data_IF_913542242164
#
_entry.id   IF_913542242164
#
_cell.length_a   1.000
_cell.length_b   1.000
_cell.length_c   1.000
_cell.angle_alpha   90.00
_cell.angle_beta   90.00
_cell.angle_gamma   90.00
#
_symmetry.space_group_name_H-M   'P 1'
#
loop_
_entity.id
_entity.type
_entity.pdbx_description
1 polymer ?
#
# COMPACT_ATOMS: atom_id res chain seq x y z
N UNK A 1 1.04 2.87 4.52
CA UNK A 1 0.15 3.01 3.25
C UNK A 1 0.23 1.39 2.29
N UNK A 2 0.54 1.60 1.56
CA UNK A 2 0.93 0.00 0.85
C UNK A 2 0.44 -1.36 1.73
N UNK A 3 0.65 -1.46 3.22
CA UNK A 3 0.27 -2.96 3.32
C UNK A 3 -1.48 -2.41 4.03
N UNK A 4 -1.90 -1.15 4.35
CA UNK A 4 -3.44 -1.43 4.21
C UNK A 4 -3.80 -1.64 2.98
N UNK A 5 -3.54 -1.13 1.93
CA UNK A 5 -4.16 -1.39 0.95
C UNK A 5 -4.06 -2.96 0.42
N UNK A 6 -3.02 -3.65 0.69
CA UNK A 6 -2.80 -5.19 0.96
C UNK A 6 -3.71 -5.88 1.66
N UNK A 7 -4.33 -5.10 2.76
CA UNK A 7 -5.19 -5.87 3.99
C UNK A 7 -6.65 -5.31 3.54
N UNK A 8 -6.87 -4.33 2.26
CA UNK A 8 -8.00 -4.13 1.88
C UNK A 8 -8.81 -5.23 0.65
N UNK A 9 -7.79 -6.05 0.39
CA UNK A 9 -7.78 -7.51 -0.47
C UNK A 9 -9.00 -8.23 -0.07
N UNK A 10 -10.27 -7.94 -0.66
CA UNK A 10 -11.51 -8.75 0.17
C UNK A 10 -12.49 -8.20 0.78
N UNK A 11 -12.34 -6.69 1.09
CA UNK A 11 -12.75 -5.58 2.04
C UNK A 11 -13.13 -4.32 1.33
N UNK A 12 -14.00 -3.74 1.97
CA UNK A 12 -14.35 -1.95 2.01
C UNK A 12 -13.15 -1.38 2.22
N UNK A 13 -12.87 -0.70 1.33
CA UNK A 13 -11.72 0.82 2.15
C UNK A 13 -12.09 1.09 3.32
N UNK A 14 -13.22 1.47 3.20
CA UNK A 14 -13.91 1.73 5.06
C UNK A 14 -13.26 1.04 5.90
N UNK A 15 -13.70 -0.02 5.68
CA UNK A 15 -13.53 -1.54 6.92
C UNK A 15 -11.80 -1.15 7.24
N UNK A 16 -10.73 -0.55 5.70
CA UNK A 16 -9.76 -0.82 6.51
C UNK A 16 -9.22 0.62 7.49
N UNK A 17 -9.83 1.69 6.92
CA UNK A 17 -10.01 2.92 7.37
C UNK A 17 -10.17 2.96 8.61
N UNK A 18 -11.28 2.84 8.80
CA UNK A 18 -12.22 2.59 10.43
C UNK A 18 -11.08 2.12 11.51
N UNK A 19 -10.09 0.98 10.88
CA UNK A 19 -9.02 0.33 11.06
C UNK A 19 -7.83 0.63 11.49
N UNK A 20 -7.52 1.91 11.22
CA UNK A 20 -5.86 2.38 10.54
C UNK A 20 -5.41 2.71 11.75
N UNK A 21 -5.84 3.61 13.20
CA UNK A 21 -5.22 3.57 13.93
C UNK A 21 -4.63 2.58 15.10
N UNK A 22 -5.83 1.51 14.99
CA UNK A 22 -5.49 0.16 15.52
C UNK A 22 -4.31 -0.76 14.93
N UNK A 23 -4.70 -0.21 13.53
CA UNK A 23 -3.27 -1.23 12.50
C UNK A 23 -2.02 -0.49 13.16
N UNK A 24 -2.05 1.16 13.06
CA UNK A 24 -1.01 1.69 13.87
C UNK A 24 -0.23 1.49 14.72
N UNK A 25 -0.97 1.16 15.75
CA UNK A 25 -0.49 0.63 16.92
C UNK A 25 -0.41 -0.39 16.96
N UNK A 26 -0.83 -1.60 16.20
CA UNK A 26 -0.61 -3.07 16.89
C UNK A 26 0.77 -3.22 15.81
N UNK A 27 1.03 -2.77 14.98
CA UNK A 27 1.96 -2.57 14.04
C UNK A 27 3.59 -1.76 14.44
N UNK A 28 3.46 -1.28 15.77
CA UNK A 28 4.10 -0.53 16.33
C UNK A 28 4.67 1.02 15.46
N UNK A 29 3.58 1.52 15.14
CA UNK A 29 3.71 2.60 14.70
C UNK A 29 4.20 2.78 12.83
N UNK A 30 4.19 1.37 12.40
CA UNK A 30 5.02 1.20 11.20
C UNK A 30 6.39 0.87 10.94
N UNK A 31 6.90 1.12 12.29
CA UNK A 31 8.38 0.88 12.60
C UNK A 31 8.41 -0.09 11.45
N UNK A 32 9.90 -0.06 10.37
CA UNK A 32 10.07 -1.22 9.50
C UNK A 32 11.07 -2.03 10.41
N UNK A 33 11.73 -1.57 11.12
CA UNK A 33 12.89 -2.39 11.91
C UNK A 33 12.27 -3.20 12.61
N UNK A 34 11.25 -2.75 14.13
CA UNK A 34 10.62 -3.34 14.67
C UNK A 34 9.78 -4.60 14.29
N UNK A 35 8.79 -4.47 12.87
CA UNK A 35 8.00 -5.57 12.52
C UNK A 35 9.04 -6.54 11.54
N UNK A 36 10.01 -5.98 11.29
CA UNK A 36 11.07 -6.87 10.66
C UNK A 36 11.49 -7.87 11.44
N UNK A 37 11.58 -7.78 12.58
CA UNK A 37 12.04 -8.80 13.60
C UNK A 37 10.72 -9.40 14.79
N UNK A 38 9.50 -8.97 13.88
CA UNK A 38 8.32 -9.72 15.24
C UNK A 38 8.43 -11.30 14.95
N UNK A 39 8.51 -11.69 16.21
CA UNK A 39 8.61 -13.68 16.31
C UNK A 39 6.97 -13.71 16.33
N UNK A 40 7.23 -15.65 16.89
CA UNK A 40 6.08 -15.96 16.50
C UNK A 40 4.85 -15.29 17.83
N UNK A 41 5.49 -14.93 18.90
CA UNK A 41 4.73 -14.80 20.06
C UNK A 41 3.78 -13.23 19.70
N UNK A 42 4.84 -12.59 19.14
CA UNK A 42 4.11 -11.15 18.40
C UNK A 42 3.27 -11.42 17.10
N UNK A 43 3.35 -12.47 16.19
CA UNK A 43 2.29 -12.97 15.21
C UNK A 43 1.06 -13.26 15.64
N UNK A 44 1.01 -14.33 16.97
CA UNK A 44 -0.09 -14.80 17.87
C UNK A 44 -0.98 -13.71 18.51
N UNK A 45 -0.37 -13.07 18.49
CA UNK A 45 -0.82 -11.55 19.41
C UNK A 45 -1.39 -11.05 18.10
N UNK A 46 -0.86 -10.39 17.38
CA UNK A 46 -1.64 -9.91 16.46
C UNK A 46 -2.64 -10.74 15.67
N UNK A 47 -2.69 -11.83 15.28
CA UNK A 47 -3.90 -12.61 15.34
C UNK A 47 -5.31 -12.83 16.28
N UNK A 48 -4.85 -12.59 17.59
CA UNK A 48 -5.72 -12.36 18.43
C UNK A 48 -6.63 -10.90 18.69
N UNK A 49 -6.01 -9.92 18.06
CA UNK A 49 -6.18 -8.47 17.69
C UNK A 49 -7.32 -8.34 17.13
N UNK A 50 -8.76 -7.92 17.23
CA UNK A 50 -10.22 -8.10 16.84
C UNK A 50 -10.45 -6.43 15.98
N UNK A 51 -9.20 -5.61 16.59
CA UNK A 51 -8.95 -4.17 15.67
C UNK A 51 -7.94 -4.19 14.76
N UNK A 52 -7.89 -5.36 13.97
CA UNK A 52 -6.89 -5.34 12.49
C UNK A 52 -7.54 -6.71 11.88
N UNK A 53 -7.44 -7.11 10.51
CA UNK A 53 -7.92 -7.97 10.07
C UNK A 53 -7.28 -9.49 10.28
N UNK A 54 -7.55 -10.07 10.83
CA UNK A 54 -7.01 -11.12 11.52
C UNK A 54 -6.87 -12.36 10.52
N UNK A 55 -5.99 -12.31 9.97
CA UNK A 55 -5.20 -12.75 8.51
C UNK A 55 -3.90 -13.41 8.74
N UNK A 56 -3.40 -14.74 8.85
CA UNK A 56 -2.30 -15.08 8.93
C UNK A 56 -1.42 -14.71 7.67
N UNK A 57 -1.53 -14.80 6.70
CA UNK A 57 -0.98 -14.51 4.96
C UNK A 57 -0.73 -12.77 5.05
N UNK A 58 -1.91 -12.25 5.39
CA UNK A 58 -1.41 -10.34 5.71
C UNK A 58 -0.67 -10.08 6.85
N UNK A 59 -0.90 -10.50 7.93
CA UNK A 59 0.47 -10.60 9.22
C UNK A 59 1.51 -11.33 8.60
N UNK A 60 1.91 -12.32 8.35
CA UNK A 60 3.07 -12.56 7.63
C UNK A 60 3.74 -11.55 6.60
N UNK A 61 2.56 -11.55 5.33
CA UNK A 61 2.99 -10.38 4.70
C UNK A 61 3.72 -9.24 4.76
N UNK A 62 3.00 -8.63 6.23
CA UNK A 62 3.51 -6.99 6.54
C UNK A 62 4.80 -7.53 7.33
N UNK A 63 4.87 -8.37 7.65
CA UNK A 63 6.64 -8.90 8.21
C UNK A 63 7.35 -9.00 7.12
N UNK A 64 7.25 -9.48 6.39
CA UNK A 64 8.29 -9.76 4.95
C UNK A 64 8.26 -8.64 4.05
N UNK A 65 7.34 -7.39 4.15
CA UNK A 65 7.20 -6.11 3.19
C UNK A 65 7.95 -5.30 4.24
N UNK A 66 7.85 -5.31 5.79
CA UNK A 66 9.10 -4.52 6.36
C UNK A 66 10.22 -4.85 5.77
N UNK A 67 11.01 -6.24 5.30
CA UNK A 67 12.51 -6.77 5.54
C UNK A 67 12.48 -6.28 4.04
N UNK A 68 11.98 -6.51 3.00
CA UNK A 68 11.97 -5.79 1.51
C UNK A 68 11.98 -3.94 1.40
N UNK A 69 11.17 -3.63 2.54
CA UNK A 69 11.27 -2.19 2.43
C UNK A 69 12.57 -1.67 3.06
N UNK A 70 13.25 -2.08 4.33
CA UNK A 70 14.68 -2.40 4.86
C UNK A 70 15.34 -2.10 3.37
N UNK A 71 15.37 -3.00 2.92
CA UNK A 71 16.30 -3.05 1.43
C UNK A 71 16.42 -2.33 0.61
N UNK A 72 14.81 -2.03 0.43
CA UNK A 72 14.62 -0.91 -0.55
C UNK A 72 15.01 0.48 -0.14
N UNK A 73 15.34 0.81 0.69
CA UNK A 73 15.85 1.91 2.06
C UNK A 73 16.88 2.01 1.61
N UNK A 74 17.66 0.98 1.82
CA UNK A 74 18.85 0.89 1.36
C UNK A 74 19.30 1.35 0.10
N UNK A 75 18.84 0.73 -1.36
CA UNK A 75 19.07 0.86 -2.41
C UNK A 75 19.12 1.97 -2.89
N UNK A 76 17.41 2.53 -2.65
CA UNK A 76 17.27 3.95 -3.42
C UNK A 76 16.36 4.58 -2.10
N UNK A 77 16.55 4.74 -1.25
CA UNK A 77 15.91 5.42 -0.10
C UNK A 77 14.49 5.68 0.36
N UNK A 78 14.10 4.52 0.08
CA UNK A 78 12.64 3.72 0.29
C UNK A 78 11.48 4.35 -1.01
N UNK A 79 9.83 3.65 -0.17
CA UNK A 79 9.04 3.79 -1.06
C UNK A 79 8.79 5.14 -1.85
N UNK A 80 8.75 6.42 -1.47
CA UNK A 80 8.58 7.44 -1.97
C UNK A 80 9.86 8.35 -2.79
N UNK A 81 10.98 7.98 -2.94
CA UNK A 81 11.61 7.93 -3.95
C UNK A 81 11.69 6.99 -5.21
N UNK A 82 11.26 5.95 -4.50
CA UNK A 82 11.27 4.92 -5.65
C UNK A 82 10.04 5.08 -6.64
N UNK A 83 8.62 5.21 -5.96
CA UNK A 83 7.40 5.38 -6.79
C UNK A 83 7.25 6.90 -7.38
N UNK A 84 8.24 7.82 -6.78
CA UNK A 84 8.50 9.34 -7.72
C UNK A 84 9.58 9.02 -8.94
N UNK A 85 10.38 8.12 -9.09
CA UNK A 85 11.31 7.96 -10.14
C UNK A 85 10.35 6.67 -10.85
N UNK A 86 9.50 6.55 -11.02
CA UNK A 86 8.63 6.08 -12.31
C UNK A 86 7.76 7.25 -12.90
N UNK A 87 7.47 8.27 -12.26
CA UNK A 87 6.93 9.50 -12.74
C UNK A 87 7.41 10.54 -13.09
N UNK A 88 9.01 10.59 -12.80
CA UNK A 88 9.73 12.11 -13.19
C UNK A 88 9.23 12.49 -12.37
N UNK A 89 9.14 12.54 -11.08
CA UNK A 89 8.45 13.62 -10.07
C UNK A 89 8.20 14.25 -10.31
N UNK A 90 6.54 14.08 -10.90
CA UNK A 90 5.70 14.37 -12.00
C UNK A 90 4.37 13.66 -11.81
N UNK A 91 3.03 14.32 -10.69
CA UNK A 91 2.02 13.64 -10.53
C UNK A 91 1.18 13.05 -12.03
N UNK A 92 0.72 11.79 -12.42
CA UNK A 92 -0.31 11.73 -13.48
C UNK A 92 -1.17 12.44 -12.96
N UNK A 93 -1.68 13.28 -13.83
CA UNK A 93 -3.07 13.70 -13.49
C UNK A 93 -4.40 13.65 -14.82
N UNK A 94 -5.07 12.14 -14.36
CA UNK A 94 -5.50 11.74 -15.33
C UNK A 94 -7.38 12.71 -15.65
N UNK A 95 -7.87 12.57 -16.33
CA UNK A 95 -9.36 13.53 -16.44
C UNK A 95 -10.40 13.31 -17.25
N UNK A 96 -10.32 11.83 -16.01
CA UNK A 96 -11.78 11.08 -16.53
C UNK A 96 -13.43 11.81 -16.21
N UNK A 97 -14.23 11.53 -17.01
CA UNK A 97 -15.52 12.11 -17.15
C UNK A 97 -16.23 11.75 -15.77
N UNK A 98 -16.05 10.11 -15.43
CA UNK A 98 -16.59 9.51 -14.57
C UNK A 98 -16.53 8.54 -13.78
N UNK A 99 -16.50 8.15 -12.31
CA UNK A 99 -15.94 6.87 -11.95
C UNK A 99 -15.52 5.45 -12.96
N UNK A 100 -16.54 5.40 -13.46
CA UNK A 100 -16.51 4.49 -14.78
C UNK A 100 -15.54 3.99 -15.94
N UNK A 101 -14.77 5.24 -15.31
CA UNK A 101 -13.97 5.71 -16.64
C UNK A 101 -12.84 5.29 -16.26
N UNK A 102 -12.63 5.25 -15.28
CA UNK A 102 -11.69 4.93 -14.38
C UNK A 102 -11.07 3.19 -14.23
N UNK A 103 -9.70 2.92 -14.74
CA UNK A 103 -8.94 1.78 -14.91
C UNK A 103 -9.34 0.82 -13.88
N UNK A 104 -9.18 -0.27 -13.36
CA UNK A 104 -8.87 -0.75 -12.36
C UNK A 104 -7.39 -1.33 -12.21
N UNK A 105 -6.97 -0.89 -13.14
CA UNK A 105 -5.31 -1.16 -13.34
C UNK A 105 -4.49 -0.17 -14.47
N UNK A 106 -3.45 0.22 -14.27
CA UNK A 106 -2.54 0.36 -15.42
C UNK A 106 -1.35 0.31 -16.17
N UNK A 107 -0.77 0.02 -16.76
CA UNK A 107 0.49 -0.55 -17.58
C UNK A 107 1.65 -0.18 -16.28
N UNK A 108 1.10 1.04 -15.92
CA UNK A 108 2.61 1.61 -14.83
C UNK A 108 2.04 0.80 -13.32
N UNK A 109 0.85 0.52 -12.79
CA UNK A 109 0.78 -0.35 -11.46
C UNK A 109 0.95 -1.65 -12.48
N UNK A 110 0.96 -2.41 -13.12
CA UNK A 110 1.89 -3.78 -13.53
C UNK A 110 3.12 -3.94 -13.39
N UNK A 111 3.83 -2.44 -13.74
CA UNK A 111 5.25 -2.62 -14.06
C UNK A 111 5.70 -2.88 -12.43
N UNK A 112 5.03 -1.94 -11.59
CA UNK A 112 5.54 -1.74 -10.26
C UNK A 112 4.75 -2.61 -9.43
N UNK A 113 4.03 -3.59 -9.92
CA UNK A 113 3.50 -4.50 -8.99
C UNK A 113 4.54 -5.99 -9.31
N UNK A 114 4.86 -6.22 -10.45
CA UNK A 114 6.17 -6.72 -10.93
C UNK A 114 7.27 -6.81 -9.91
N UNK A 115 7.77 -5.40 -10.44
CA UNK A 115 9.17 -5.37 -9.44
C UNK A 115 8.85 -5.56 -8.06
N UNK A 116 8.34 -4.78 -7.50
CA UNK A 116 7.58 -4.76 -6.13
C UNK A 116 7.85 -6.67 -5.43
N UNK A 117 6.98 -6.95 -6.11
CA UNK A 117 6.97 -8.90 -6.00
C UNK A 117 8.09 -9.30 -5.90
N UNK A 118 9.34 -8.78 -7.41
CA UNK A 118 10.79 -9.58 -7.67
C UNK A 118 11.24 -9.16 -5.99
N UNK A 119 11.47 -7.76 -5.67
CA UNK A 119 11.54 -7.45 -4.44
C UNK A 119 11.13 -7.86 -2.77
N UNK A 120 10.61 -9.16 -3.16
CA UNK A 120 9.93 -10.00 -1.85
C UNK A 120 8.73 -9.40 -1.28
N UNK A 121 8.38 -7.79 -2.19
CA UNK A 121 6.85 -7.78 -1.24
C UNK A 121 5.39 -8.40 -1.47
N UNK A 122 4.89 -8.96 -0.81
CA UNK A 122 3.65 -9.36 -1.16
C UNK A 122 2.05 -8.70 -0.71
N UNK A 123 1.14 -8.55 -1.42
CA UNK A 123 0.03 -8.27 -1.43
C UNK A 123 0.07 -7.13 -2.30
N UNK A 124 0.92 -7.07 -3.13
CA UNK A 124 1.08 -6.43 -3.94
C UNK A 124 0.69 -6.28 -5.31
N UNK A 125 -0.65 -6.99 -5.40
CA UNK A 125 -0.85 -6.72 -6.98
C UNK A 125 -1.49 -5.72 -7.93
N UNK A 126 -1.57 -5.69 -9.34
CA UNK A 126 -1.63 -4.75 -9.96
C UNK A 126 -2.94 -3.84 -9.48
N UNK A 127 -4.36 -3.64 -9.23
CA UNK A 127 -5.04 -3.09 -8.97
C UNK A 127 -4.56 -2.54 -7.38
N UNK A 128 -3.77 -3.41 -6.38
CA UNK A 128 -3.70 -2.94 -4.61
C UNK A 128 -2.34 -1.73 -5.31
N UNK A 129 -1.80 -2.19 -6.52
CA UNK A 129 -0.82 -0.94 -6.90
C UNK A 129 -1.80 0.42 -7.71
N UNK A 130 -2.19 0.06 -8.07
CA UNK A 130 -3.15 1.08 -8.46
C UNK A 130 -4.05 1.97 -7.34
N UNK A 131 -4.45 1.29 -6.44
CA UNK A 131 -5.13 2.06 -5.76
C UNK A 131 -4.03 2.34 -4.38
N UNK A 132 -3.00 2.03 -4.77
CA UNK A 132 -2.03 2.82 -3.81
C UNK A 132 -1.07 3.88 -4.34
N UNK A 133 -1.42 3.85 -5.32
CA UNK A 133 -0.97 5.29 -6.46
C UNK A 133 -1.26 6.45 -6.43
N UNK A 134 -3.12 6.31 -6.22
CA UNK A 134 -3.55 7.13 -6.02
C UNK A 134 -4.21 7.83 -4.53
N UNK A 135 -3.90 6.62 -3.27
CA UNK A 135 -4.05 7.11 -2.42
C UNK A 135 -2.75 7.81 -1.95
N UNK A 136 -2.02 8.00 -2.61
CA UNK A 136 -0.87 8.68 -1.91
C UNK A 136 -0.69 9.65 -2.98
N UNK A 137 -1.19 9.78 -3.85
CA UNK A 137 -0.83 11.18 -5.11
C UNK A 137 -0.28 10.85 -5.83
N UNK A 138 0.47 9.94 -5.98
CA UNK A 138 1.24 9.50 -7.53
C UNK A 138 0.35 9.90 -9.08
N UNK A 139 -0.99 9.41 -8.61
CA UNK A 139 -1.57 9.13 -9.96
C UNK A 139 -3.18 10.34 -9.16
N UNK A 140 -3.33 11.24 -9.74
CA UNK A 140 -4.83 11.68 -9.26
C UNK A 140 -5.46 11.77 -10.47
N UNK A 141 -6.62 10.49 -9.75
CA UNK A 141 -7.59 10.48 -10.69
C UNK A 141 -9.21 10.90 -9.98
N UNK A 142 -9.46 11.91 -9.22
CA UNK A 142 -10.38 12.72 -9.19
C UNK A 142 -10.81 13.23 -10.81
N UNK A 143 -12.16 12.79 -10.76
CA UNK A 143 -12.61 12.91 -11.78
C UNK A 143 -13.31 14.52 -12.36
N UNK A 144 -12.89 15.07 -13.60
CA UNK A 144 -12.60 16.37 -13.89
C UNK A 144 -13.65 17.62 -13.22
N UNK A 145 -15.06 17.06 -12.58
CA UNK A 145 -15.74 17.46 -11.97
C UNK A 145 -15.80 17.48 -10.72
N UNK A 146 -14.97 16.70 -9.76
CA UNK A 146 -14.67 16.71 -8.41
C UNK A 146 -13.62 18.19 -8.13
N UNK A 147 -14.33 18.60 -6.86
CA UNK A 147 -13.34 20.08 -6.50
C UNK A 147 -12.00 20.34 -5.82
N UNK A 148 -11.80 18.51 -5.84
CA UNK A 148 -10.06 18.51 -5.67
C UNK A 148 -9.04 17.79 -7.26
N UNK A 149 -10.00 18.16 -8.16
CA UNK A 149 -8.84 17.77 -9.50
C UNK A 149 -7.91 18.69 -9.54
N UNK A 150 -7.74 19.42 -8.92
CA UNK A 150 -7.18 20.88 -9.15
C UNK A 150 -6.49 21.15 -8.17
N UNK A 151 -6.34 20.55 -6.79
CA UNK A 151 -5.37 20.61 -5.65
C UNK A 151 -4.53 19.77 -5.85
#
# INVERSE_FOLDING_TARGET
MLNLEGAQAGLSWETVLNKRETYRAAFDQWDAEKIARYDERKVAQLLADAGIVRNRLKVAATIGNARAYLKLREEVGGLDPYLWGQVDGQPIVNRWASLADCPAKTPLSDAISKDLAKRGFKFVGSTIIYAYLQGVGVINDHVRDCHCHGR
#
